data_IF_001790455221
#
_entry.id   IF_001790455221
#
_cell.length_a   1.000
_cell.length_b   1.000
_cell.length_c   1.000
_cell.angle_alpha   90.00
_cell.angle_beta   90.00
_cell.angle_gamma   90.00
#
_symmetry.space_group_name_H-M   'P 1'
#
loop_
_entity.id
_entity.type
_entity.pdbx_description
1 polymer ?
#
# COMPACT_ATOMS: atom_id res chain seq x y z
N UNK A 1 8.14 47.00 25.53
CA UNK A 1 7.35 46.21 24.42
C UNK A 1 8.13 45.15 23.89
N UNK A 2 7.76 44.08 24.59
CA UNK A 2 8.10 42.62 23.86
C UNK A 2 7.64 42.46 22.75
N UNK A 3 8.19 42.09 21.18
CA UNK A 3 7.25 41.72 20.05
C UNK A 3 7.21 40.13 19.95
N UNK A 4 5.80 39.85 19.56
CA UNK A 4 5.41 38.27 20.02
C UNK A 4 6.27 37.06 18.89
N UNK A 5 6.93 36.21 19.68
CA UNK A 5 7.30 34.68 19.61
C UNK A 5 6.06 34.63 18.12
N UNK A 6 6.40 34.91 17.17
CA UNK A 6 5.52 34.19 16.36
C UNK A 6 6.47 32.81 15.84
N UNK A 7 5.91 31.83 16.65
CA UNK A 7 5.84 30.43 16.58
C UNK A 7 5.98 29.66 15.19
N UNK A 8 6.76 30.22 14.15
CA UNK A 8 6.96 29.53 12.67
C UNK A 8 7.08 28.56 12.70
N UNK A 9 5.83 27.35 12.67
CA UNK A 9 5.91 25.65 12.16
C UNK A 9 6.04 25.67 10.94
N UNK A 10 6.83 25.17 10.67
CA UNK A 10 7.95 24.41 9.11
C UNK A 10 7.26 23.37 9.09
N UNK A 11 6.13 22.85 8.13
CA UNK A 11 6.11 21.45 7.59
C UNK A 11 7.16 21.26 6.30
N UNK A 12 7.43 19.74 6.75
CA UNK A 12 7.90 19.47 5.95
C UNK A 12 6.80 19.05 4.78
N UNK A 13 7.18 19.01 3.39
CA UNK A 13 6.23 18.71 2.31
C UNK A 13 5.55 17.67 2.48
N UNK A 14 4.31 17.29 2.09
CA UNK A 14 3.71 16.01 2.63
C UNK A 14 4.46 14.67 2.01
N UNK A 15 5.14 14.87 0.31
CA UNK A 15 5.56 14.56 -0.53
C UNK A 15 6.92 13.52 0.17
N UNK A 16 7.78 14.33 1.17
CA UNK A 16 8.90 14.30 1.81
C UNK A 16 8.81 13.30 2.84
N UNK A 17 7.46 13.26 3.59
CA UNK A 17 7.97 12.45 5.07
C UNK A 17 7.36 11.26 5.09
N UNK A 18 6.87 10.27 3.77
CA UNK A 18 5.72 9.49 4.16
C UNK A 18 5.95 8.63 3.22
N UNK A 19 6.01 8.64 1.88
CA UNK A 19 6.10 7.64 0.04
C UNK A 19 6.93 6.94 0.04
N UNK A 20 8.56 7.84 0.70
CA UNK A 20 9.22 6.62 0.10
C UNK A 20 10.50 6.17 1.30
N UNK A 21 9.69 6.50 3.05
CA UNK A 21 11.08 6.03 4.03
C UNK A 21 11.01 4.78 3.66
N UNK A 22 10.12 4.12 2.27
CA UNK A 22 10.41 2.57 2.24
C UNK A 22 11.50 1.87 1.57
N UNK A 23 11.55 2.91 0.80
CA UNK A 23 13.05 2.65 -0.27
C UNK A 23 13.76 2.75 0.48
N UNK A 24 14.48 3.88 1.62
CA UNK A 24 15.63 3.73 2.86
C UNK A 24 15.59 2.81 3.33
N UNK A 25 14.71 1.97 3.38
CA UNK A 25 14.72 1.08 4.81
C UNK A 25 14.95 -0.55 3.51
N UNK A 26 14.33 -0.77 2.73
CA UNK A 26 15.03 -1.90 1.81
C UNK A 26 16.14 -1.90 1.40
N UNK A 27 16.61 -0.30 0.85
CA UNK A 27 18.05 -0.26 0.05
C UNK A 27 19.19 0.38 1.30
N UNK A 28 18.42 0.49 2.41
CA UNK A 28 19.41 1.04 3.50
C UNK A 28 21.09 0.93 3.29
N UNK A 29 21.00 -1.03 3.07
CA UNK A 29 22.72 -1.20 3.06
C UNK A 29 23.11 -0.60 1.87
N UNK A 30 22.45 -0.73 0.74
CA UNK A 30 23.11 -0.31 -0.18
C UNK A 30 23.62 1.38 -0.21
N UNK A 31 22.50 2.10 0.25
CA UNK A 31 22.59 3.46 0.28
C UNK A 31 23.89 3.75 1.15
N UNK A 32 24.35 2.96 2.70
CA UNK A 32 25.11 3.68 3.38
C UNK A 32 26.59 2.50 2.93
N UNK A 33 26.26 1.52 2.24
CA UNK A 33 27.68 0.88 1.68
C UNK A 33 28.39 0.87 0.58
N UNK A 34 27.49 1.82 0.31
CA UNK A 34 27.54 1.85 -1.57
C UNK A 34 29.67 2.50 -1.70
N UNK A 35 30.53 1.65 -2.56
CA UNK A 35 31.60 2.17 -2.88
C UNK A 35 32.22 2.90 -3.06
N UNK A 36 31.61 4.15 -3.55
CA UNK A 36 31.79 5.36 -4.37
C UNK A 36 31.22 6.27 -2.88
N UNK A 37 30.74 6.19 -1.53
CA UNK A 37 30.12 6.76 -0.48
C UNK A 37 31.28 7.68 -0.09
N UNK A 38 30.89 8.82 0.01
CA UNK A 38 31.92 10.48 0.27
C UNK A 38 31.04 10.55 1.75
N UNK A 39 32.02 10.64 2.99
CA UNK A 39 31.39 11.12 4.14
C UNK A 39 31.77 12.11 4.39
N UNK A 40 31.09 12.98 5.52
CA UNK A 40 31.32 14.58 5.88
C UNK A 40 30.66 14.63 7.04
N UNK A 41 31.31 15.48 7.68
CA UNK A 41 30.96 15.86 8.86
C UNK A 41 30.85 17.37 8.87
N UNK A 42 29.84 18.22 9.55
CA UNK A 42 29.74 19.82 9.29
C UNK A 42 29.90 19.61 10.97
N UNK A 43 31.46 20.90 11.06
CA UNK A 43 31.75 20.84 12.24
C UNK A 43 32.08 22.77 12.12
N UNK A 44 31.77 23.20 12.67
CA UNK A 44 31.54 25.24 12.88
C UNK A 44 30.88 25.82 11.21
N UNK A 45 30.00 24.89 10.73
CA UNK A 45 29.29 25.72 9.53
C UNK A 45 30.51 25.02 8.69
N UNK A 46 30.98 24.42 8.67
CA UNK A 46 31.76 23.74 7.60
C UNK A 46 32.09 22.31 7.10
N UNK A 47 31.79 21.90 6.07
CA UNK A 47 31.91 20.61 5.79
C UNK A 47 33.21 19.94 5.36
N UNK A 48 33.53 18.88 6.37
CA UNK A 48 35.07 18.30 6.61
C UNK A 48 34.91 16.99 6.34
N UNK A 49 35.93 16.37 5.21
CA UNK A 49 35.64 15.16 5.09
C UNK A 49 36.02 14.21 6.60
N UNK A 50 35.02 13.25 6.82
CA UNK A 50 35.18 12.92 7.57
C UNK A 50 34.96 11.06 7.58
N UNK A 51 35.59 9.96 8.14
CA UNK A 51 35.42 8.50 8.18
C UNK A 51 34.89 8.22 9.61
N UNK A 52 33.43 8.13 9.42
CA UNK A 52 32.29 7.49 10.20
C UNK A 52 32.02 6.31 8.79
N UNK A 53 31.83 5.37 10.38
CA UNK A 53 30.56 3.96 9.41
C UNK A 53 29.25 4.26 10.15
N UNK A 54 28.42 4.42 8.57
CA UNK A 54 27.21 4.36 9.17
C UNK A 54 26.83 2.63 8.76
N UNK A 55 25.92 1.66 9.93
CA UNK A 55 25.47 0.48 9.04
C UNK A 55 24.10 0.11 8.85
N UNK A 56 23.38 -0.17 8.30
CA UNK A 56 22.23 -0.45 8.63
C UNK A 56 21.90 -0.92 10.18
N UNK A 57 21.98 -1.23 10.86
CA UNK A 57 22.12 -1.66 12.36
C UNK A 57 22.12 -0.46 13.03
N UNK A 58 22.52 1.09 12.93
CA UNK A 58 22.44 2.18 13.15
C UNK A 58 21.26 2.61 12.79
N UNK A 59 20.23 2.76 11.77
CA UNK A 59 19.21 2.94 11.64
C UNK A 59 18.17 3.09 12.98
N UNK A 60 18.15 4.78 13.31
CA UNK A 60 17.08 4.48 14.19
C UNK A 60 15.93 5.01 13.58
N UNK A 61 15.65 5.97 13.41
CA UNK A 61 14.73 6.84 12.50
C UNK A 61 15.05 7.57 11.87
N UNK A 62 13.95 7.67 10.36
CA UNK A 62 13.84 8.21 9.24
C UNK A 62 12.77 9.49 9.40
N UNK A 63 13.28 10.52 9.41
CA UNK A 63 12.53 11.77 9.97
C UNK A 63 12.07 12.10 8.25
N UNK A 64 12.73 12.01 7.09
CA UNK A 64 12.25 11.73 5.90
C UNK A 64 12.94 11.59 5.01
N UNK A 65 12.40 11.16 3.63
CA UNK A 65 12.84 10.53 2.37
C UNK A 65 12.01 11.23 1.45
N UNK A 66 12.91 12.12 0.77
CA UNK A 66 12.78 12.56 -0.78
C UNK A 66 13.19 12.27 -1.93
N UNK A 67 12.40 11.67 -2.82
CA UNK A 67 12.50 10.77 -3.94
C UNK A 67 12.31 11.72 -5.67
N UNK A 68 13.09 11.58 -5.99
CA UNK A 68 12.89 11.96 -7.61
C UNK A 68 13.69 10.86 -8.55
N UNK A 69 13.49 10.87 -9.79
CA UNK A 69 13.73 10.21 -10.77
C UNK A 69 15.21 10.02 -10.59
N UNK A 70 16.03 10.85 -10.32
CA UNK A 70 17.64 11.13 -10.27
C UNK A 70 18.18 11.72 -8.82
N UNK A 71 17.40 11.93 -7.45
CA UNK A 71 18.03 11.87 -6.38
C UNK A 71 16.80 11.37 -5.64
N UNK A 72 17.70 10.73 -4.20
CA UNK A 72 17.53 10.02 -2.73
C UNK A 72 17.91 10.37 -1.64
N UNK A 73 16.74 11.80 -1.42
CA UNK A 73 17.29 12.79 0.27
C UNK A 73 16.90 12.30 0.95
N UNK A 74 17.55 11.43 2.18
CA UNK A 74 17.23 11.08 3.49
C UNK A 74 17.65 11.72 4.21
N UNK A 75 16.99 12.16 5.47
CA UNK A 75 17.18 12.59 6.96
C UNK A 75 16.77 11.49 7.88
N UNK A 76 17.96 10.85 8.20
CA UNK A 76 17.87 9.91 9.47
C UNK A 76 18.56 10.13 10.99
N UNK A 77 18.35 9.56 11.71
CA UNK A 77 18.66 9.42 12.73
C UNK A 77 19.78 8.37 13.42
N UNK A 78 20.65 7.80 14.28
CA UNK A 78 21.34 6.37 14.75
C UNK A 78 20.86 6.29 16.01
N UNK A 79 21.18 4.73 16.42
CA UNK A 79 20.81 5.15 18.31
C UNK A 79 21.24 5.69 19.27
N UNK A 80 22.62 6.44 18.66
CA UNK A 80 23.23 7.14 19.44
C UNK A 80 22.60 8.47 19.15
N UNK A 81 21.76 8.81 18.66
CA UNK A 81 20.90 10.09 18.40
C UNK A 81 21.74 11.30 17.55
N UNK A 82 22.89 10.36 16.86
CA UNK A 82 23.59 11.35 16.15
C UNK A 82 22.67 11.30 14.53
N UNK A 83 22.75 13.00 13.58
CA UNK A 83 21.94 13.26 13.01
C UNK A 83 22.22 12.52 11.59
N UNK A 84 21.95 11.87 10.28
CA UNK A 84 22.58 11.94 8.75
C UNK A 84 21.63 12.61 8.08
N UNK A 85 21.98 13.46 7.54
CA UNK A 85 21.76 13.58 5.76
C UNK A 85 22.66 12.68 4.82
N UNK A 86 21.43 11.92 4.39
CA UNK A 86 21.65 11.09 2.90
C UNK A 86 21.62 11.75 1.66
N UNK A 87 22.21 12.10 0.86
CA UNK A 87 21.89 12.31 -0.28
C UNK A 87 22.59 11.40 -1.63
N UNK A 88 21.37 10.73 -2.09
CA UNK A 88 21.78 9.50 -3.05
C UNK A 88 21.58 10.45 -4.74
N UNK A 89 22.55 10.13 -5.05
CA UNK A 89 21.97 9.77 -6.81
C UNK A 89 21.68 8.71 -7.72
N UNK A 90 20.52 8.49 -7.99
CA UNK A 90 19.85 7.27 -8.60
C UNK A 90 19.87 7.14 -9.88
N UNK A 91 20.18 5.91 -10.52
CA UNK A 91 19.99 5.55 -11.69
C UNK A 91 19.09 4.68 -11.72
N UNK A 92 17.91 4.68 -12.24
CA UNK A 92 16.36 4.32 -12.20
C UNK A 92 16.97 3.32 -13.73
N UNK A 93 17.47 2.57 -13.71
CA UNK A 93 17.04 1.80 -14.97
C UNK A 93 15.36 0.75 -15.43
N UNK A 94 15.19 1.61 -16.24
CA UNK A 94 13.95 0.89 -16.57
C UNK A 94 14.46 -0.50 -17.63
N UNK A 95 14.17 -1.54 -16.77
CA UNK A 95 13.84 -2.89 -17.31
C UNK A 95 12.58 -2.91 -18.58
N UNK A 96 13.02 -1.78 -19.59
CA UNK A 96 12.40 -2.05 -20.71
C UNK A 96 12.65 -3.47 -21.26
N UNK A 97 11.45 -4.54 -21.32
CA UNK A 97 11.60 -5.28 -22.34
C UNK A 97 11.35 -4.86 -23.93
N UNK A 98 12.35 -5.43 -24.64
CA UNK A 98 13.40 -4.65 -25.77
C UNK A 98 11.59 -4.68 -26.66
N UNK A 99 11.48 -3.40 -27.31
CA UNK A 99 10.76 -3.14 -28.50
C UNK A 99 10.50 -2.12 -28.97
N UNK A 100 10.55 -2.13 -30.34
CA UNK A 100 10.75 -1.09 -31.13
C UNK A 100 10.22 0.56 -31.26
N UNK A 101 11.19 1.00 -31.95
CA UNK A 101 11.03 2.41 -31.86
C UNK A 101 9.49 3.38 -32.34
N UNK A 102 9.03 3.98 -31.94
CA UNK A 102 7.87 5.05 -32.41
C UNK A 102 7.69 6.42 -31.90
N UNK A 103 8.15 7.23 -32.50
CA UNK A 103 7.67 9.08 -32.11
C UNK A 103 6.74 9.51 -31.10
N UNK A 104 7.94 10.43 -30.48
CA UNK A 104 7.08 11.62 -29.47
C UNK A 104 6.19 12.28 -30.14
N UNK A 105 5.13 12.62 -29.02
CA UNK A 105 4.30 14.21 -28.99
C UNK A 105 4.02 14.26 -27.25
N UNK A 106 4.48 15.98 -27.20
CA UNK A 106 3.95 16.61 -25.23
C UNK A 106 2.82 16.69 -25.22
N UNK A 107 2.28 16.89 -23.80
CA UNK A 107 1.43 17.70 -23.91
C UNK A 107 2.28 18.98 -22.65
N UNK A 108 1.11 20.27 -22.17
CA UNK A 108 1.55 20.98 -20.95
C UNK A 108 0.82 21.10 -19.95
N UNK A 109 0.88 21.61 -18.93
CA UNK A 109 0.66 22.09 -17.54
C UNK A 109 -0.36 22.88 -17.04
N UNK A 110 -0.90 22.80 -15.91
CA UNK A 110 -1.14 23.21 -14.95
C UNK A 110 -2.56 23.14 -13.90
N UNK A 111 -2.31 22.58 -12.31
CA UNK A 111 -3.22 23.61 -11.72
C UNK A 111 -2.78 23.00 -10.56
N UNK A 112 -3.16 23.66 -9.32
CA UNK A 112 -2.68 24.13 -7.75
C UNK A 112 -3.92 23.11 -7.16
N UNK A 113 -3.24 23.07 -5.49
CA UNK A 113 -3.29 21.88 -4.80
C UNK A 113 -4.24 22.96 -3.64
N UNK A 114 -5.03 22.47 -3.01
CA UNK A 114 -5.77 22.91 -1.53
C UNK A 114 -4.98 22.34 -0.52
N UNK A 115 -5.10 22.58 1.03
CA UNK A 115 -4.35 22.11 2.17
C UNK A 115 -5.74 21.19 3.51
N UNK A 116 -4.29 20.65 4.10
CA UNK A 116 -5.10 19.74 4.96
C UNK A 116 -6.10 20.35 6.23
N UNK A 117 -6.92 19.75 7.05
CA UNK A 117 -6.91 18.84 8.37
C UNK A 117 -8.38 18.30 8.27
N UNK A 118 -8.51 16.95 9.37
CA UNK A 118 -9.10 16.64 10.26
C UNK A 118 -8.95 15.11 10.36
N UNK A 119 -8.81 14.78 11.69
CA UNK A 119 -8.71 13.22 12.16
C UNK A 119 -9.51 12.94 13.13
N UNK A 120 -10.56 12.80 12.24
CA UNK A 120 -11.77 12.17 13.98
C UNK A 120 -12.67 11.12 13.35
N UNK A 121 -13.26 10.06 14.03
CA UNK A 121 -14.14 9.01 13.89
C UNK A 121 -14.03 7.95 12.51
N UNK A 122 -13.23 7.27 11.86
CA UNK A 122 -13.28 6.66 10.80
C UNK A 122 -13.41 5.06 11.32
N UNK A 123 -15.04 4.98 10.74
CA UNK A 123 -15.81 3.69 10.14
C UNK A 123 -17.01 4.24 8.95
N UNK A 124 -17.53 4.96 8.78
CA UNK A 124 -18.49 5.72 8.12
C UNK A 124 -17.31 6.73 7.21
N UNK A 125 -16.97 7.77 8.37
CA UNK A 125 -16.32 8.92 7.63
C UNK A 125 -15.15 8.84 6.33
N UNK A 126 -14.88 7.14 6.78
CA UNK A 126 -13.51 7.07 6.04
C UNK A 126 -13.86 7.36 4.53
N UNK A 127 -15.03 6.47 4.31
CA UNK A 127 -15.72 6.39 3.13
C UNK A 127 -16.35 7.49 2.45
N UNK A 128 -16.71 8.09 3.46
CA UNK A 128 -17.40 9.61 3.14
C UNK A 128 -15.80 10.63 3.18
N UNK A 129 -14.76 10.73 3.26
CA UNK A 129 -14.35 11.73 3.71
C UNK A 129 -13.33 11.50 2.22
N UNK A 130 -13.80 10.77 1.20
CA UNK A 130 -12.96 10.84 -0.36
C UNK A 130 -13.57 12.52 -1.14
N UNK A 131 -14.24 13.36 -0.61
CA UNK A 131 -14.48 13.99 -1.32
C UNK A 131 -13.76 14.56 -1.71
N UNK A 132 -12.04 15.14 -1.67
CA UNK A 132 -11.34 16.01 -1.96
C UNK A 132 -10.25 16.12 -2.69
N UNK A 133 -9.87 14.80 -3.29
CA UNK A 133 -8.55 14.53 -4.00
C UNK A 133 -8.84 14.13 -5.67
N UNK A 134 -8.22 14.60 -6.61
CA UNK A 134 -8.14 14.10 -7.70
C UNK A 134 -6.97 14.07 -7.98
N UNK A 135 -5.94 12.80 -8.61
CA UNK A 135 -5.04 12.58 -9.28
C UNK A 135 -5.39 12.15 -10.49
N UNK A 136 -4.51 12.30 -11.67
CA UNK A 136 -4.63 11.61 -13.06
C UNK A 136 -2.95 10.47 -12.84
N UNK A 137 -3.72 8.99 -12.81
CA UNK A 137 -2.54 8.45 -13.14
C UNK A 137 -2.48 7.69 -14.33
N UNK A 138 -1.21 7.68 -14.84
CA UNK A 138 -1.32 7.10 -15.93
C UNK A 138 -1.00 5.21 -16.09
N UNK A 139 -1.99 5.05 -17.02
CA UNK A 139 -1.64 3.43 -17.48
C UNK A 139 -0.75 2.99 -17.14
N UNK A 140 -0.01 1.89 -16.68
CA UNK A 140 1.07 1.23 -17.09
C UNK A 140 0.33 -0.08 -17.57
N UNK A 141 0.99 -0.97 -18.79
CA UNK A 141 0.21 -1.59 -19.20
C UNK A 141 0.74 -3.37 -19.14
N UNK A 142 2.42 -3.37 -18.25
CA UNK A 142 2.90 -4.77 -18.09
C UNK A 142 3.49 -5.01 -16.30
N UNK A 143 3.50 -5.99 -16.40
CA UNK A 143 3.73 -6.44 -14.78
C UNK A 143 5.35 -5.58 -14.44
N UNK A 144 5.25 -4.72 -13.68
CA UNK A 144 6.57 -3.43 -13.68
C UNK A 144 7.20 -4.94 -12.55
N UNK A 145 8.14 -5.48 -13.10
CA UNK A 145 9.10 -5.38 -12.29
C UNK A 145 9.85 -3.98 -11.46
N UNK A 146 9.48 -3.92 -10.13
CA UNK A 146 9.59 -2.46 -10.02
C UNK A 146 11.05 -2.01 -10.29
N UNK A 147 11.38 -0.74 -10.43
CA UNK A 147 12.16 -0.17 -11.16
C UNK A 147 13.60 -0.65 -10.33
N UNK A 148 14.91 -1.11 -11.05
CA UNK A 148 15.90 -1.51 -10.31
C UNK A 148 16.59 0.32 -9.68
N UNK A 149 16.19 0.37 -8.61
CA UNK A 149 16.78 1.74 -8.51
C UNK A 149 18.57 1.09 -8.18
N UNK A 150 19.24 1.60 -8.54
CA UNK A 150 20.67 1.38 -7.93
C UNK A 150 21.08 2.84 -7.56
N UNK A 151 21.95 2.87 -6.08
CA UNK A 151 22.32 4.15 -5.80
C UNK A 151 23.73 4.05 -6.58
N UNK A 152 23.92 4.98 -7.34
CA UNK A 152 25.16 5.42 -7.77
C UNK A 152 26.58 6.03 -6.96
N UNK A 153 26.15 7.19 -6.63
CA UNK A 153 26.51 8.08 -5.60
C UNK A 153 26.15 8.29 -4.45
N UNK A 154 26.43 8.04 -2.91
CA UNK A 154 26.28 8.44 -1.87
C UNK A 154 26.78 9.25 -1.60
N UNK A 155 26.74 10.58 -0.84
CA UNK A 155 27.01 11.20 0.21
C UNK A 155 26.41 11.64 1.28
N UNK A 156 27.16 11.53 2.33
CA UNK A 156 26.48 11.22 3.72
C UNK A 156 27.05 12.38 4.19
N UNK A 157 26.40 13.51 4.95
CA UNK A 157 26.41 14.33 5.85
C UNK A 157 25.93 14.03 7.28
N UNK A 158 27.01 14.00 8.32
CA UNK A 158 26.89 14.03 9.39
C UNK A 158 26.94 15.12 10.24
N UNK A 159 25.31 15.74 11.08
CA UNK A 159 24.83 17.12 11.18
C UNK A 159 25.30 17.04 12.89
N UNK A 160 26.15 18.21 13.32
CA UNK A 160 26.06 18.32 14.53
C UNK A 160 24.22 19.38 15.09
N UNK A 161 24.31 19.98 13.90
CA UNK A 161 22.87 20.78 14.74
C UNK A 161 22.10 20.43 13.53
N UNK A 162 20.44 20.83 13.53
CA UNK A 162 19.33 20.48 12.44
C UNK A 162 19.73 21.95 11.22
N UNK A 163 20.31 22.82 11.56
CA UNK A 163 20.24 23.95 10.77
C UNK A 163 21.78 23.93 10.35
N UNK A 164 22.51 23.03 10.22
CA UNK A 164 23.35 22.22 9.11
C UNK A 164 22.71 21.69 7.76
N UNK A 165 22.04 21.75 7.98
CA UNK A 165 20.74 21.05 6.53
C UNK A 165 20.86 22.00 5.71
N UNK A 166 21.13 23.43 5.60
CA UNK A 166 21.03 24.45 4.98
C UNK A 166 22.66 24.24 4.35
N UNK A 167 23.42 23.56 4.71
CA UNK A 167 25.11 23.50 4.07
C UNK A 167 25.30 22.10 3.45
N UNK A 168 24.52 21.29 3.41
CA UNK A 168 24.24 20.23 2.83
C UNK A 168 23.54 20.15 1.47
N UNK A 169 22.51 20.80 1.69
CA UNK A 169 21.67 20.93 0.41
C UNK A 169 21.39 22.36 -0.31
N UNK A 170 21.31 22.19 -1.87
CA UNK A 170 21.02 23.44 -2.72
C UNK A 170 19.82 23.71 -2.42
N UNK A 171 19.55 25.44 -2.89
CA UNK A 171 18.68 25.95 -2.88
C UNK A 171 17.40 25.36 -3.55
N UNK A 172 17.53 24.82 -4.75
CA UNK A 172 16.71 24.02 -5.04
C UNK A 172 15.85 22.64 -4.61
N UNK A 173 16.97 22.18 -3.92
CA UNK A 173 16.79 20.78 -3.13
C UNK A 173 15.90 21.57 -1.40
N UNK A 174 16.38 22.48 -0.75
CA UNK A 174 15.84 22.86 0.19
C UNK A 174 14.31 23.56 -0.25
N UNK A 175 13.77 24.13 -0.93
CA UNK A 175 12.54 24.52 -2.40
C UNK A 175 11.87 23.25 -2.19
N UNK A 176 12.37 22.06 -2.42
CA UNK A 176 11.38 20.91 -3.06
C UNK A 176 10.89 20.04 -1.75
N UNK A 177 11.77 20.19 -0.73
CA UNK A 177 11.48 19.49 0.35
C UNK A 177 11.04 20.20 1.46
N UNK A 178 10.53 21.58 1.02
CA UNK A 178 9.59 22.45 2.17
C UNK A 178 10.68 23.02 3.33
N UNK A 179 11.94 23.17 2.95
CA UNK A 179 13.11 23.91 4.10
C UNK A 179 13.07 24.99 3.44
N UNK A 180 12.22 26.28 3.60
CA UNK A 180 12.03 27.53 3.29
C UNK A 180 12.84 28.57 4.39
N UNK A 181 12.48 28.51 5.24
CA UNK A 181 13.12 29.06 6.54
C UNK A 181 13.76 28.06 7.49
N UNK A 182 15.18 27.86 7.61
CA UNK A 182 15.51 26.90 8.99
C UNK A 182 15.93 27.03 10.42
N UNK A 183 15.81 28.62 10.02
CA UNK A 183 16.49 29.46 11.68
C UNK A 183 15.34 29.40 12.68
N UNK A 184 14.11 28.82 12.59
CA UNK A 184 13.45 27.93 13.27
C UNK A 184 12.89 26.37 13.39
N UNK A 185 13.60 25.74 12.77
CA UNK A 185 13.52 24.71 12.94
C UNK A 185 13.20 23.92 14.35
N UNK A 186 12.61 23.69 15.41
CA UNK A 186 12.23 23.16 16.21
C UNK A 186 12.15 21.49 16.00
N UNK A 187 13.01 20.54 15.63
CA UNK A 187 12.26 19.12 15.48
C UNK A 187 11.00 19.32 17.10
N UNK A 188 9.93 19.39 16.45
CA UNK A 188 8.64 18.72 17.44
C UNK A 188 9.52 17.16 17.38
N UNK A 189 9.65 16.59 18.81
CA UNK A 189 9.80 15.53 19.39
C UNK A 189 8.43 15.31 19.75
N UNK A 190 7.83 14.88 18.39
CA UNK A 190 6.59 13.82 18.69
C UNK A 190 7.22 12.70 19.17
N UNK A 191 7.69 12.53 20.01
CA UNK A 191 7.75 11.46 21.11
C UNK A 191 6.67 11.16 21.27
N UNK A 192 5.62 10.77 20.75
CA UNK A 192 4.73 10.00 20.48
C UNK A 192 5.14 9.17 21.81
N UNK A 193 4.11 8.76 22.92
CA UNK A 193 4.91 7.74 23.82
C UNK A 193 5.01 6.60 23.35
N UNK A 194 4.56 6.22 22.39
CA UNK A 194 5.12 5.04 21.69
C UNK A 194 6.18 4.61 21.13
N UNK A 195 6.94 6.00 21.47
CA UNK A 195 8.44 5.92 20.88
C UNK A 195 9.45 5.96 21.96
N UNK A 196 8.62 5.66 23.57
CA UNK A 196 9.67 5.70 24.86
C UNK A 196 10.14 4.16 24.89
N UNK A 197 9.37 3.22 24.66
CA UNK A 197 10.40 1.88 24.53
C UNK A 197 11.25 1.00 23.39
N UNK A 198 10.99 1.97 22.39
CA UNK A 198 11.56 1.75 21.33
C UNK A 198 13.11 1.58 21.59
N UNK A 199 14.05 2.23 22.41
CA UNK A 199 15.41 2.43 22.84
C UNK A 199 16.05 1.23 23.85
N UNK A 200 14.88 0.34 24.07
CA UNK A 200 14.82 -0.48 25.41
C UNK A 200 15.66 -1.86 24.44
N UNK A 201 17.01 -2.23 25.23
CA UNK A 201 17.65 -3.41 24.72
C UNK A 201 17.62 -4.74 25.62
N UNK A 202 16.26 -4.40 26.76
CA UNK A 202 15.72 -5.58 27.61
C UNK A 202 14.37 -5.81 26.77
N UNK A 203 14.23 -7.30 26.50
CA UNK A 203 12.62 -7.57 26.30
C UNK A 203 11.87 -7.46 27.00
N UNK A 204 12.44 -7.56 28.60
CA UNK A 204 11.10 -7.50 29.25
C UNK A 204 11.08 -6.02 29.92
N UNK A 205 11.54 -5.52 29.73
CA UNK A 205 11.43 -3.99 30.03
C UNK A 205 10.91 -3.04 28.43
N UNK A 206 10.82 -3.84 27.17
CA UNK A 206 10.35 -3.31 26.44
C UNK A 206 8.67 -4.13 25.88
N UNK A 207 8.13 -5.25 26.74
CA UNK A 207 7.43 -5.88 26.70
C UNK A 207 6.15 -5.01 27.78
N UNK A 208 7.51 -4.83 28.72
CA UNK A 208 6.53 -4.17 29.85
C UNK A 208 5.63 -2.69 29.43
N UNK A 209 7.02 -1.86 28.51
CA UNK A 209 6.23 -0.52 28.40
C UNK A 209 5.28 -0.69 27.27
N UNK A 210 5.42 -1.47 26.02
CA UNK A 210 5.06 -2.20 25.19
C UNK A 210 3.02 -2.21 25.69
N UNK A 211 3.47 -3.12 26.92
CA UNK A 211 1.96 -3.47 27.72
C UNK A 211 0.91 -1.97 28.00
N UNK A 212 1.69 -1.71 29.00
CA UNK A 212 1.70 -0.21 29.32
C UNK A 212 1.21 1.08 28.43
N UNK A 213 1.92 1.00 27.19
CA UNK A 213 1.19 1.79 26.43
C UNK A 213 -0.26 0.94 25.50
N UNK A 214 -0.34 -0.06 25.65
CA UNK A 214 -1.43 -0.92 24.82
C UNK A 214 -2.49 -0.65 26.13
N UNK A 215 -2.08 -0.51 27.32
CA UNK A 215 -3.41 -0.25 28.30
C UNK A 215 -3.52 1.13 28.56
N UNK A 216 -2.84 2.09 27.93
CA UNK A 216 -3.02 3.39 27.88
C UNK A 216 -3.77 3.74 26.66
N UNK A 217 -3.43 3.11 25.48
CA UNK A 217 -4.20 3.73 23.89
C UNK A 217 -5.78 3.40 24.08
N UNK A 218 -6.59 2.33 24.54
CA UNK A 218 -7.36 2.17 24.82
C UNK A 218 -7.96 0.91 24.05
N UNK A 219 -9.33 1.52 23.28
CA UNK A 219 -9.79 0.79 21.85
C UNK A 219 -8.88 0.94 20.51
N UNK A 220 -8.17 1.53 20.38
CA UNK A 220 -7.37 1.64 19.00
C UNK A 220 -5.50 1.32 19.26
N UNK A 221 -5.60 0.32 18.60
CA UNK A 221 -4.19 0.11 18.31
C UNK A 221 -3.78 0.51 17.48
N UNK A 222 -2.66 1.88 17.25
CA UNK A 222 -1.61 2.36 16.27
C UNK A 222 -0.31 2.37 16.31
N UNK A 223 -0.20 1.43 14.90
CA UNK A 223 1.20 0.62 14.87
C UNK A 223 2.30 1.86 14.03
N UNK A 224 1.22 2.75 13.61
CA UNK A 224 1.92 3.55 12.20
C UNK A 224 3.35 3.96 12.98
N UNK A 225 4.30 4.32 11.41
CA UNK A 225 5.47 4.73 11.58
C UNK A 225 6.40 3.98 12.17
N UNK A 226 6.19 2.52 13.02
CA UNK A 226 7.19 1.95 13.83
C UNK A 226 8.14 1.14 13.37
N UNK A 227 8.79 1.48 12.98
CA UNK A 227 9.89 1.09 12.36
C UNK A 227 10.92 0.23 12.74
N UNK A 228 11.10 0.42 14.40
CA UNK A 228 11.87 -0.14 15.29
C UNK A 228 11.18 -1.05 16.13
N UNK A 229 9.53 -1.25 16.36
CA UNK A 229 8.65 -2.24 16.48
C UNK A 229 9.18 -3.75 16.18
N UNK A 230 9.42 -4.39 17.54
CA UNK A 230 10.13 -5.64 17.45
C UNK A 230 8.42 -6.67 17.27
N UNK A 231 8.41 -7.43 16.36
CA UNK A 231 7.09 -7.91 15.68
C UNK A 231 7.19 -9.71 17.18
N UNK A 232 8.13 -10.00 17.08
CA UNK A 232 8.79 -11.29 18.19
C UNK A 232 8.14 -10.73 19.19
N UNK A 233 8.04 -9.56 19.63
CA UNK A 233 7.83 -9.18 21.06
C UNK A 233 6.37 -9.10 21.07
N UNK A 234 5.24 -8.60 20.16
CA UNK A 234 4.06 -8.34 20.59
C UNK A 234 3.13 -9.49 20.91
N UNK A 235 4.10 -10.90 20.34
CA UNK A 235 2.89 -12.11 20.43
C UNK A 235 3.13 -12.07 22.09
N UNK A 236 4.15 -11.63 22.66
CA UNK A 236 4.47 -11.88 24.42
C UNK A 236 3.76 -10.74 25.16
N UNK A 237 3.09 -9.77 25.04
CA UNK A 237 2.48 -8.56 25.82
C UNK A 237 0.98 -9.68 26.52
N UNK A 238 0.53 -10.95 25.68
CA UNK A 238 -0.42 -11.53 26.14
C UNK A 238 -1.79 -11.04 26.01
N UNK A 239 -2.43 -11.42 26.38
CA UNK A 239 -4.34 -11.19 26.10
C UNK A 239 -4.69 -9.58 26.43
N UNK A 240 -4.83 -8.87 25.30
CA UNK A 240 -5.28 -7.16 25.69
C UNK A 240 -6.85 -7.39 24.58
N UNK A 241 -7.82 -8.05 25.68
CA UNK A 241 -9.43 -7.57 25.01
C UNK A 241 -9.55 -6.35 24.92
N UNK A 242 -9.12 -4.94 25.06
CA UNK A 242 -9.74 -3.36 25.02
C UNK A 242 -9.90 -3.28 23.42
N UNK A 243 -8.98 -3.67 22.75
CA UNK A 243 -8.35 -3.02 21.52
C UNK A 243 -9.54 -3.92 20.59
N UNK A 244 -9.94 -3.04 19.71
CA UNK A 244 -11.12 -3.30 19.07
C UNK A 244 -10.79 -2.46 17.61
N UNK A 245 -9.47 -1.89 17.79
CA UNK A 245 -9.41 -0.92 16.16
C UNK A 245 -8.05 -1.50 15.96
N UNK A 246 -7.30 -1.63 14.80
CA UNK A 246 -5.65 -1.76 14.79
C UNK A 246 -5.69 -0.98 13.43
N UNK A 247 -5.16 0.17 13.52
CA UNK A 247 -4.11 1.51 12.48
C UNK A 247 -2.69 0.64 12.12
N UNK A 248 -2.21 0.23 11.30
CA UNK A 248 -1.51 0.13 10.37
C UNK A 248 -0.81 1.40 9.49
N UNK A 249 -0.14 2.07 9.41
CA UNK A 249 0.16 3.09 8.46
C UNK A 249 1.97 2.55 8.27
N UNK A 250 2.58 1.94 7.30
CA UNK A 250 3.95 2.36 6.74
C UNK A 250 4.78 1.66 7.72
N UNK A 251 4.32 0.44 8.04
CA UNK A 251 4.92 -0.19 8.96
C UNK A 251 5.76 -1.48 8.08
N UNK A 252 6.42 -1.50 8.12
CA UNK A 252 7.66 -2.69 7.19
C UNK A 252 8.23 -4.01 7.83
N UNK A 253 8.02 -3.73 9.25
CA UNK A 253 8.81 -4.74 10.21
C UNK A 253 7.91 -5.83 10.37
N UNK A 254 6.53 -5.51 10.50
CA UNK A 254 5.26 -6.58 10.69
C UNK A 254 5.85 -7.29 9.48
N UNK A 255 6.02 -8.42 9.49
CA UNK A 255 5.94 -10.10 8.49
C UNK A 255 5.60 -11.30 9.12
N UNK A 256 4.89 -10.51 10.39
CA UNK A 256 3.95 -11.81 10.41
C UNK A 256 2.80 -11.39 11.23
N UNK A 257 1.57 -11.81 11.77
CA UNK A 257 0.53 -11.32 12.25
C UNK A 257 0.01 -12.46 13.06
N UNK A 258 0.56 -13.39 13.54
CA UNK A 258 0.36 -14.71 14.33
C UNK A 258 0.35 -13.84 15.65
N UNK A 259 0.84 -12.57 16.21
CA UNK A 259 0.84 -11.85 17.32
C UNK A 259 -0.80 -11.24 17.41
N UNK A 260 -1.66 -11.44 16.54
CA UNK A 260 -3.35 -10.85 16.42
C UNK A 260 -3.69 -12.04 17.21
N UNK A 261 -3.50 -12.98 17.63
CA UNK A 261 -3.88 -13.85 18.29
C UNK A 261 -4.09 -13.23 20.12
N UNK A 262 -3.48 -12.42 20.06
CA UNK A 262 -3.38 -11.97 20.82
C UNK A 262 -4.52 -10.41 21.74
N UNK A 263 -5.48 -10.27 20.57
CA UNK A 263 -5.77 -8.94 20.30
C UNK A 263 -7.79 -9.30 19.61
N UNK A 264 -7.88 -10.68 20.36
CA UNK A 264 -9.34 -11.15 19.93
C UNK A 264 -10.47 -10.15 19.79
N UNK A 265 -10.73 -9.05 20.12
CA UNK A 265 -12.12 -7.84 20.01
C UNK A 265 -11.28 -7.08 18.97
N UNK A 266 -10.19 -6.89 18.14
CA UNK A 266 -10.38 -6.34 17.17
C UNK A 266 -11.61 -6.69 16.16
N UNK A 267 -12.28 -5.91 15.65
CA UNK A 267 -13.44 -5.61 14.39
C UNK A 267 -12.96 -5.09 13.62
N UNK A 268 -12.06 -3.90 13.61
CA UNK A 268 -11.83 -3.09 12.62
C UNK A 268 -10.02 -3.03 11.98
N UNK A 269 -9.58 -3.42 11.04
CA UNK A 269 -8.35 -2.90 10.37
C UNK A 269 -8.33 -2.03 9.67
N UNK A 270 -7.65 -1.22 9.54
CA UNK A 270 -6.39 -0.21 8.56
C UNK A 270 -5.17 -0.34 8.04
N UNK A 271 -5.24 -0.80 7.38
CA UNK A 271 -3.80 -1.29 6.40
C UNK A 271 -3.06 -0.57 5.32
N UNK A 272 -2.49 0.47 5.74
CA UNK A 272 -1.71 1.59 4.49
C UNK A 272 -0.47 1.70 4.33
N UNK A 273 -0.12 1.37 3.14
CA UNK A 273 1.27 1.62 2.69
C UNK A 273 1.89 0.80 2.78
N UNK A 274 1.84 -0.32 3.43
CA UNK A 274 2.29 -1.82 3.89
C UNK A 274 2.54 -2.27 2.60
N UNK A 275 3.70 -2.19 2.12
CA UNK A 275 4.25 -2.42 0.56
C UNK A 275 4.81 -4.24 0.73
N UNK A 276 4.77 -4.82 1.89
CA UNK A 276 4.89 -6.14 1.71
C UNK A 276 3.86 -6.99 2.29
N UNK A 277 3.07 -6.85 2.27
CA UNK A 277 1.70 -7.17 2.34
C UNK A 277 1.19 -8.48 1.49
N UNK A 278 0.61 -9.44 1.50
CA UNK A 278 0.85 -10.32 0.78
C UNK A 278 -0.54 -10.89 0.70
N UNK A 279 -0.97 -12.18 0.28
CA UNK A 279 -2.54 -13.14 0.42
C UNK A 279 -1.78 -13.94 2.02
N UNK A 280 -0.31 -14.45 1.90
CA UNK A 280 -0.46 -15.35 3.25
C UNK A 280 -0.65 -14.52 4.48
N UNK A 281 -0.05 -12.77 4.76
CA UNK A 281 -0.75 -12.12 5.55
C UNK A 281 -1.92 -12.00 6.12
N UNK A 282 -2.93 -12.01 4.64
CA UNK A 282 -4.56 -11.99 4.95
C UNK A 282 -4.92 -12.93 5.65
N UNK A 283 -3.93 -14.10 5.58
CA UNK A 283 -4.70 -15.29 5.87
C UNK A 283 -4.73 -15.43 7.27
N UNK A 284 -3.42 -14.84 7.54
CA UNK A 284 -2.90 -14.92 9.07
C UNK A 284 -3.93 -13.75 10.12
N UNK A 285 -4.14 -12.97 9.02
CA UNK A 285 -4.60 -11.98 9.97
C UNK A 285 -6.11 -12.61 10.10
N UNK A 286 -6.91 -13.19 9.03
CA UNK A 286 -8.18 -14.05 9.25
C UNK A 286 -8.66 -14.97 9.64
N UNK A 287 -7.46 -15.63 10.44
CA UNK A 287 -7.10 -16.92 11.25
C UNK A 287 -6.97 -16.15 12.63
N UNK A 288 -6.77 -15.54 12.93
CA UNK A 288 -6.59 -14.85 14.37
C UNK A 288 -7.06 -13.90 14.62
N UNK A 289 -8.05 -13.36 13.32
CA UNK A 289 -9.63 -12.68 13.91
C UNK A 289 -10.55 -12.97 13.23
N UNK A 290 -11.01 -14.38 13.66
CA UNK A 290 -12.44 -14.85 12.79
C UNK A 290 -13.71 -13.80 12.65
N UNK A 291 -13.70 -12.76 13.70
CA UNK A 291 -15.11 -11.65 13.75
C UNK A 291 -14.72 -11.09 13.31
N UNK A 292 -13.91 -10.21 12.70
CA UNK A 292 -13.28 -9.04 11.95
C UNK A 292 -14.36 -8.65 11.23
N UNK A 293 -14.68 -7.21 11.14
CA UNK A 293 -16.09 -6.57 10.46
C UNK A 293 -15.95 -5.88 9.34
N UNK A 294 -14.59 -5.20 9.41
CA UNK A 294 -13.78 -3.97 8.78
C UNK A 294 -12.96 -3.81 8.37
N UNK A 295 -12.59 -4.14 7.23
CA UNK A 295 -10.97 -4.27 6.46
C UNK A 295 -11.16 -3.27 5.45
N UNK A 296 -9.71 -2.67 5.81
CA UNK A 296 -9.79 -1.18 4.82
C UNK A 296 -8.21 -1.54 4.07
N UNK A 297 -7.76 -1.39 2.98
CA UNK A 297 -6.38 -1.57 2.59
C UNK A 297 -5.87 -0.16 2.09
N UNK A 298 -4.76 0.17 2.00
CA UNK A 298 -4.89 1.31 1.37
C UNK A 298 -3.39 1.25 0.55
N UNK A 299 -3.05 1.18 -0.94
CA UNK A 299 -1.80 1.31 -0.71
C UNK A 299 -0.92 0.69 -1.37
N UNK A 300 -1.59 -0.99 -0.84
CA UNK A 300 -0.39 -2.27 -0.66
C UNK A 300 -0.57 -2.48 -2.17
N UNK A 301 0.80 -2.13 -2.63
CA UNK A 301 1.37 -2.35 -3.31
C UNK A 301 1.25 -4.28 -4.25
N UNK A 302 1.70 -4.96 -3.56
CA UNK A 302 1.99 -6.23 -3.50
C UNK A 302 0.78 -7.37 -3.37
N UNK A 303 -0.56 -6.71 -3.32
CA UNK A 303 -1.61 -7.07 -2.84
C UNK A 303 -2.06 -7.46 -4.36
N UNK A 304 -3.34 -8.32 -4.59
CA UNK A 304 -3.95 -9.23 -5.47
C UNK A 304 -5.03 -9.33 -5.69
N UNK A 305 -6.12 -9.62 -6.29
CA UNK A 305 -7.33 -10.01 -6.63
C UNK A 305 -7.80 -11.53 -5.50
N UNK A 306 -6.55 -12.40 -5.16
CA UNK A 306 -6.48 -13.48 -4.27
C UNK A 306 -6.39 -12.98 -2.88
N UNK A 307 -6.16 -11.51 -2.28
CA UNK A 307 -6.70 -11.19 -1.30
C UNK A 307 -8.23 -11.78 -0.77
N UNK A 308 -8.62 -11.66 -1.64
CA UNK A 308 -10.57 -11.63 -1.51
C UNK A 308 -10.85 -13.12 -0.78
N UNK A 309 -10.15 -13.97 -1.10
CA UNK A 309 -10.45 -15.26 -0.83
C UNK A 309 -10.33 -15.42 0.25
N UNK A 310 -9.05 -14.63 1.60
CA UNK A 310 -9.52 -15.50 2.97
C UNK A 310 -10.24 -14.68 3.45
N UNK A 311 -10.31 -13.25 2.77
CA UNK A 311 -11.08 -12.26 3.66
C UNK A 311 -12.72 -12.63 3.74
N UNK A 312 -13.00 -12.98 2.02
CA UNK A 312 -15.02 -13.19 1.96
C UNK A 312 -14.57 -14.36 2.79
N UNK A 313 -13.96 -15.08 3.50
CA UNK A 313 -14.40 -16.07 4.53
C UNK A 313 -15.02 -15.87 5.63
N UNK A 314 -14.29 -14.35 6.10
CA UNK A 314 -14.75 -14.31 7.05
C UNK A 314 -16.62 -14.11 7.33
N UNK A 315 -17.44 -14.34 8.70
CA UNK A 315 -18.53 -14.39 8.56
C UNK A 315 -19.27 -13.12 9.35
N UNK A 316 -18.47 -12.65 9.71
CA UNK A 316 -18.99 -11.35 10.25
C UNK A 316 -18.24 -9.85 9.11
N UNK A 317 -17.93 -10.07 8.27
CA UNK A 317 -17.18 -9.29 7.32
C UNK A 317 -18.24 -8.20 6.96
N UNK A 318 -18.64 -7.21 7.06
CA UNK A 318 -19.92 -6.15 6.95
C UNK A 318 -19.01 -4.86 5.67
N UNK A 319 -17.67 -4.70 5.80
CA UNK A 319 -17.38 -4.00 5.63
C UNK A 319 -15.74 -4.06 4.71
N UNK A 320 -15.89 -3.67 3.16
CA UNK A 320 -14.38 -3.92 2.23
C UNK A 320 -13.89 -2.60 1.26
N UNK A 321 -13.06 -2.30 1.91
CA UNK A 321 -12.50 -1.47 1.27
C UNK A 321 -10.85 -1.34 0.55
N UNK A 322 -10.62 -1.23 -0.63
CA UNK A 322 -9.33 -1.28 -1.42
C UNK A 322 -9.25 -0.28 -2.45
N UNK A 323 -8.12 0.68 -1.71
CA UNK A 323 -7.55 1.65 -2.72
C UNK A 323 -6.55 1.45 -3.04
N UNK A 324 -6.27 1.01 -4.33
CA UNK A 324 -4.63 0.61 -4.87
C UNK A 324 -5.23 0.51 -6.54
N UNK A 325 -4.73 1.94 -7.53
CA UNK A 325 -5.25 2.07 -8.26
C UNK A 325 -4.48 1.18 -9.82
N UNK A 326 -3.34 0.01 -8.99
CA UNK A 326 -2.66 -1.20 -9.38
C UNK A 326 -2.98 -2.10 -8.91
N UNK A 327 -4.51 -2.72 -7.84
CA UNK A 327 -5.25 -3.97 -7.50
C UNK A 327 -5.06 -4.65 -8.80
N UNK A 328 -4.58 -5.84 -8.99
CA UNK A 328 -4.38 -6.18 -10.18
C UNK A 328 -5.21 -7.59 -9.49
N UNK A 329 -5.96 -7.71 -10.60
CA UNK A 329 -7.78 -8.36 -11.03
C UNK A 329 -6.43 -9.69 -12.05
N UNK A 330 -6.38 -9.43 -12.90
CA UNK A 330 -5.93 -10.38 -13.62
C UNK A 330 -4.54 -10.64 -14.24
N UNK A 331 -3.79 -11.66 -14.44
CA UNK A 331 -2.45 -12.45 -14.75
C UNK A 331 -1.94 -11.71 -16.04
N UNK A 332 -3.16 -11.68 -17.51
CA UNK A 332 -3.13 -11.25 -18.38
C UNK A 332 -4.18 -11.27 -19.02
N UNK A 333 -4.66 -10.68 -20.29
CA UNK A 333 -6.09 -10.18 -20.79
C UNK A 333 -7.06 -10.81 -20.67
N UNK A 334 -6.72 -12.40 -20.16
CA UNK A 334 -7.81 -13.11 -20.57
C UNK A 334 -8.15 -14.00 -19.36
N UNK A 335 -6.72 -14.25 -18.23
CA UNK A 335 -6.56 -14.77 -17.20
C UNK A 335 -6.79 -14.05 -15.60
N UNK A 336 -7.92 -14.16 -14.80
CA UNK A 336 -7.75 -13.75 -13.44
C UNK A 336 -6.65 -14.60 -12.46
N UNK A 337 -6.45 -13.96 -11.39
CA UNK A 337 -5.83 -14.60 -10.50
C UNK A 337 -6.58 -15.53 -9.83
N UNK A 338 -7.93 -15.66 -9.89
CA UNK A 338 -8.84 -16.35 -9.15
C UNK A 338 -9.59 -17.48 -9.82
N UNK A 339 -9.94 -18.53 -9.95
CA UNK A 339 -10.52 -19.52 -10.90
C UNK A 339 -11.79 -19.13 -10.62
N UNK A 340 -12.61 -19.56 -11.77
CA UNK A 340 -14.19 -19.65 -11.25
C UNK A 340 -14.58 -20.61 -10.69
N UNK A 341 -13.93 -21.95 -10.35
CA UNK A 341 -13.58 -22.93 -9.21
C UNK A 341 -13.41 -22.37 -8.18
N UNK A 342 -12.45 -21.64 -7.88
CA UNK A 342 -12.14 -20.84 -6.14
C UNK A 342 -13.37 -20.41 -5.94
N UNK A 343 -13.71 -18.98 -6.86
CA UNK A 343 -14.91 -18.74 -6.35
C UNK A 343 -16.41 -19.06 -6.49
N UNK A 344 -16.61 -20.62 -6.54
CA UNK A 344 -17.48 -20.96 -6.31
C UNK A 344 -17.64 -21.67 -4.77
N UNK A 345 -16.29 -21.48 -3.73
CA UNK A 345 -15.99 -21.97 -2.86
C UNK A 345 -16.23 -20.78 -1.87
N UNK A 346 -16.31 -19.70 -2.18
CA UNK A 346 -16.59 -18.28 -1.80
C UNK A 346 -17.78 -17.83 -1.26
N UNK A 347 -18.28 -17.20 -0.08
CA UNK A 347 -19.57 -17.01 0.16
C UNK A 347 -19.81 -16.64 1.46
N UNK A 348 -19.49 -15.03 1.08
CA UNK A 348 -19.76 -13.90 2.38
C UNK A 348 -21.12 -12.96 2.34
N UNK A 349 -22.58 -13.87 3.36
CA UNK A 349 -23.33 -13.12 2.94
C UNK A 349 -23.11 -11.68 4.19
N UNK A 350 -22.14 -11.88 5.08
CA UNK A 350 -22.34 -10.49 5.94
C UNK A 350 -21.71 -9.18 5.16
N UNK A 351 -21.57 -9.45 3.87
CA UNK A 351 -20.51 -8.44 3.03
C UNK A 351 -21.53 -7.18 2.70
N UNK A 352 -22.15 -6.15 3.05
CA UNK A 352 -23.05 -5.24 2.40
C UNK A 352 -22.52 -4.01 1.66
N UNK A 353 -20.91 -3.16 1.84
CA UNK A 353 -20.33 -2.40 1.72
C UNK A 353 -18.71 -2.69 0.90
N UNK A 354 -18.91 -2.39 -0.59
CA UNK A 354 -17.73 -2.80 -0.92
C UNK A 354 -17.22 -1.85 -1.51
N UNK A 355 -15.77 -1.37 -1.72
CA UNK A 355 -15.23 -0.21 -2.50
C UNK A 355 -14.01 -0.62 -2.67
N UNK A 356 -13.88 -0.75 -4.05
CA UNK A 356 -12.63 -0.75 -4.92
C UNK A 356 -11.94 0.21 -5.91
N UNK A 357 -11.32 0.79 -5.06
CA UNK A 357 -10.81 1.82 -6.16
C UNK A 357 -9.58 0.99 -7.35
N UNK A 358 -9.67 0.68 -8.05
CA UNK A 358 -9.03 0.35 -9.14
C UNK A 358 -9.15 0.58 -10.69
N UNK A 359 -8.38 0.63 -11.92
CA UNK A 359 -8.97 0.68 -13.08
C UNK A 359 -8.88 -0.69 -13.82
N UNK A 360 -7.88 -1.53 -12.91
CA UNK A 360 -7.88 -2.56 -13.41
C UNK A 360 -9.33 -3.82 -12.91
N UNK A 361 -10.31 -3.02 -12.39
CA UNK A 361 -11.64 -3.97 -11.74
C UNK A 361 -11.98 -4.35 -13.19
N UNK A 362 -12.46 -5.94 -13.16
CA UNK A 362 -13.17 -6.21 -14.18
C UNK A 362 -14.67 -6.62 -14.00
N UNK A 363 -15.26 -6.57 -14.61
CA UNK A 363 -17.09 -6.81 -14.70
C UNK A 363 -16.69 -8.60 -14.39
N UNK A 364 -16.44 -8.85 -14.88
CA UNK A 364 -16.13 -10.43 -14.46
C UNK A 364 -15.86 -10.98 -13.34
N UNK A 365 -14.60 -9.89 -12.55
CA UNK A 365 -14.59 -9.76 -10.68
C UNK A 365 -15.82 -9.29 -10.36
N UNK A 366 -16.30 -8.20 -10.58
CA UNK A 366 -17.81 -7.65 -10.24
C UNK A 366 -18.68 -8.71 -9.90
N UNK A 367 -19.00 -9.38 -11.06
CA UNK A 367 -19.99 -10.61 -11.07
C UNK A 367 -19.87 -11.79 -9.95
N UNK A 368 -18.22 -12.02 -10.03
CA UNK A 368 -18.01 -13.04 -8.94
C UNK A 368 -18.31 -12.16 -7.52
N UNK A 369 -18.05 -11.37 -7.29
CA UNK A 369 -17.92 -10.60 -5.95
C UNK A 369 -19.62 -10.17 -5.85
N UNK A 370 -20.28 -10.04 -6.71
CA UNK A 370 -21.64 -9.95 -6.12
C UNK A 370 -22.46 -11.24 -5.87
N UNK A 371 -22.27 -12.14 -6.81
CA UNK A 371 -22.62 -13.76 -6.60
C UNK A 371 -21.89 -14.43 -5.70
N UNK A 372 -20.78 -14.02 -5.01
CA UNK A 372 -20.19 -14.85 -4.18
C UNK A 372 -20.71 -13.68 -2.50
N UNK A 373 -21.40 -12.18 -2.79
CA UNK A 373 -21.72 -11.79 -1.75
C UNK A 373 -23.21 -11.58 -2.10
N UNK A 374 -24.32 -12.14 -1.40
CA UNK A 374 -25.17 -11.67 -2.21
C UNK A 374 -25.98 -10.54 -1.48
N UNK A 375 -25.81 -9.94 -0.63
CA UNK A 375 -26.04 -8.74 0.57
C UNK A 375 -25.53 -7.39 -0.01
N UNK A 376 -24.59 -7.40 -1.33
CA UNK A 376 -24.06 -6.26 -0.89
C UNK A 376 -25.03 -5.25 -1.73
N UNK A 377 -25.15 -4.14 -0.41
CA UNK A 377 -25.88 -3.08 -0.68
C UNK A 377 -25.08 -1.67 -1.62
N UNK A 378 -24.05 -1.61 -1.49
CA UNK A 378 -23.12 -0.78 -1.63
C UNK A 378 -22.00 -1.03 -2.62
N UNK A 379 -21.50 -0.63 -3.92
CA UNK A 379 -20.52 -0.91 -4.90
C UNK A 379 -20.04 -0.10 -5.08
N UNK A 380 -18.90 0.27 -4.53
CA UNK A 380 -17.90 1.68 -4.77
C UNK A 380 -16.74 1.06 -5.53
N UNK A 381 -16.83 1.89 -6.77
CA UNK A 381 -15.37 1.28 -8.00
C UNK A 381 -14.65 2.75 -8.68
N UNK A 382 -13.48 2.95 -9.19
CA UNK A 382 -13.11 3.34 -9.76
C UNK A 382 -14.16 4.30 -11.23
N UNK A 383 -14.20 5.66 -11.56
CA UNK A 383 -14.82 6.32 -12.17
C UNK A 383 -14.91 5.51 -13.31
N UNK A 384 -14.12 5.12 -13.77
CA UNK A 384 -13.99 4.10 -15.74
C UNK A 384 -14.68 3.07 -15.92
N UNK A 385 -14.45 1.92 -14.90
CA UNK A 385 -15.06 0.72 -14.08
C UNK A 385 -16.90 1.41 -13.80
N UNK A 386 -17.08 2.12 -13.03
CA UNK A 386 -18.78 2.52 -13.13
C UNK A 386 -19.20 2.98 -14.45
N UNK A 387 -18.38 3.50 -15.12
CA UNK A 387 -18.94 3.56 -16.83
C UNK A 387 -19.01 2.46 -17.91
N UNK A 388 -18.25 1.52 -17.25
CA UNK A 388 -18.34 0.13 -17.68
C UNK A 388 -19.40 -0.93 -17.32
N UNK A 389 -19.95 -0.77 -15.88
CA UNK A 389 -20.66 -1.40 -15.09
C UNK A 389 -22.16 -0.80 -15.62
N UNK A 390 -22.58 0.48 -15.49
CA UNK A 390 -23.55 0.94 -16.05
C UNK A 390 -24.15 0.82 -17.64
N UNK A 391 -22.89 0.61 -18.68
CA UNK A 391 -23.32 0.21 -19.74
C UNK A 391 -23.14 -1.23 -19.94
N UNK A 392 -23.20 -2.06 -19.06
CA UNK A 392 -23.21 -3.39 -19.02
C UNK A 392 -24.16 -4.21 -18.23
N UNK A 393 -24.95 -3.50 -17.44
CA UNK A 393 -25.41 -4.18 -16.31
C UNK A 393 -26.90 -4.13 -16.50
N UNK A 394 -27.84 -5.03 -16.05
CA UNK A 394 -29.05 -5.59 -16.78
C UNK A 394 -29.38 -5.33 -14.93
N UNK A 395 -30.83 -4.98 -15.11
CA UNK A 395 -31.77 -4.56 -13.75
C UNK A 395 -31.83 -6.07 -13.28
N UNK A 396 -31.59 -6.65 -12.35
CA UNK A 396 -32.09 -7.80 -11.31
C UNK A 396 -33.69 -7.92 -11.19
N UNK A 397 -33.83 -9.18 -10.89
CA UNK A 397 -34.92 -9.55 -10.32
C UNK A 397 -35.70 -9.26 -8.86
N UNK A 398 -34.87 -8.97 -8.23
CA UNK A 398 -35.00 -8.96 -6.58
C UNK A 398 -35.20 -7.33 -6.07
N UNK A 399 -37.13 -7.39 -5.92
CA UNK A 399 -37.72 -5.93 -6.05
C UNK A 399 -37.48 -5.44 -4.46
N UNK A 400 -37.26 -6.33 -3.49
CA UNK A 400 -36.65 -6.03 -2.15
C UNK A 400 -35.11 -5.16 -1.72
N UNK A 401 -34.40 -5.88 -2.64
CA UNK A 401 -32.70 -5.49 -2.21
C UNK A 401 -32.18 -4.33 -3.73
N UNK A 402 -32.13 -3.31 -3.16
CA UNK A 402 -31.56 -2.20 -4.15
C UNK A 402 -29.43 -2.39 -3.70
N UNK A 403 -29.09 -2.14 -5.01
CA UNK A 403 -27.58 -2.39 -4.99
C UNK A 403 -27.06 -0.79 -5.50
N UNK A 404 -26.88 0.13 -4.43
CA UNK A 404 -26.10 1.43 -5.07
C UNK A 404 -24.92 1.04 -5.81
N UNK A 405 -24.44 1.54 -6.74
CA UNK A 405 -23.43 1.51 -7.63
C UNK A 405 -22.94 3.23 -7.45
N UNK A 406 -21.86 3.39 -6.75
CA UNK A 406 -21.14 5.17 -7.32
C UNK A 406 -19.90 4.94 -7.18
N UNK A 407 -19.41 6.17 -8.18
CA UNK A 407 -18.05 6.42 -7.85
C UNK A 407 -16.80 6.21 -6.82
N UNK A 408 -16.35 6.15 -6.67
CA UNK A 408 -14.84 6.36 -5.80
C UNK A 408 -14.75 7.54 -5.59
N UNK A 409 -14.17 8.31 -6.70
CA UNK A 409 -14.04 9.97 -6.80
C UNK A 409 -14.74 10.49 -6.58
N UNK A 410 -16.53 10.71 -7.02
CA UNK A 410 -17.62 11.20 -6.60
C UNK A 410 -18.81 9.93 -6.72
N UNK A 411 -19.10 10.20 -4.93
CA UNK A 411 -19.75 9.42 -4.34
C UNK A 411 -21.44 10.24 -4.80
N UNK A 412 -21.75 10.74 -5.16
CA UNK A 412 -22.90 11.54 -5.48
C UNK A 412 -23.07 11.21 -7.54
N UNK A 413 -22.26 10.86 -8.37
CA UNK A 413 -22.31 9.95 -9.27
C UNK A 413 -22.33 8.38 -9.35
N UNK A 414 -23.75 7.96 -9.48
CA UNK A 414 -23.78 6.43 -9.36
C UNK A 414 -25.51 6.33 -9.75
N UNK A 415 -25.49 5.04 -10.01
CA UNK A 415 -27.26 4.93 -9.65
C UNK A 415 -27.41 3.55 -9.08
N UNK A 416 -29.30 3.58 -8.91
CA UNK A 416 -29.51 2.39 -8.00
C UNK A 416 -30.26 1.92 -9.00
N UNK A 417 -30.26 0.04 -9.06
CA UNK A 417 -30.79 -0.82 -9.32
C UNK A 417 -31.34 -2.16 -8.27
N UNK A 418 -31.98 -2.80 -8.83
CA UNK A 418 -32.66 -4.02 -8.07
C UNK A 418 -31.64 -4.81 -8.35
N UNK A 419 -31.00 -5.79 -7.00
CA UNK A 419 -30.30 -6.36 -6.73
C UNK A 419 -30.64 -7.98 -7.65
N UNK A 420 -29.55 -8.97 -7.82
CA UNK A 420 -29.94 -10.16 -8.70
C UNK A 420 -29.44 -9.74 -10.13
N UNK A 421 -28.71 -8.92 -10.26
CA UNK A 421 -27.90 -8.34 -11.44
C UNK A 421 -27.34 -9.08 -12.57
N UNK A 422 -27.69 -9.01 -13.75
CA UNK A 422 -26.80 -9.79 -14.71
C UNK A 422 -26.03 -9.03 -15.48
N UNK A 423 -24.30 -9.40 -15.81
CA UNK A 423 -23.64 -8.18 -16.63
C UNK A 423 -23.35 -8.97 -17.91
N UNK A 424 -23.64 -8.11 -19.33
CA UNK A 424 -23.61 -8.20 -20.62
C UNK A 424 -21.72 -8.28 -20.80
N UNK A 425 -21.40 -8.59 -21.52
CA UNK A 425 -20.03 -8.53 -22.21
C UNK A 425 -18.72 -8.83 -21.06
N UNK A 426 -19.05 -9.85 -20.08
CA UNK A 426 -18.44 -10.47 -19.32
C UNK A 426 -17.32 -11.33 -20.49
N UNK A 427 -15.97 -11.30 -20.31
CA UNK A 427 -14.92 -11.34 -21.08
C UNK A 427 -15.07 -12.92 -20.69
N UNK A 428 -15.03 -13.33 -19.98
CA UNK A 428 -15.36 -15.22 -19.40
C UNK A 428 -16.45 -15.53 -20.90
N UNK A 429 -17.48 -14.45 -20.98
CA UNK A 429 -18.73 -15.39 -21.98
C UNK A 429 -17.71 -15.64 -23.58
N UNK A 430 -17.51 -13.96 -24.02
CA UNK A 430 -16.67 -13.43 -24.88
C UNK A 430 -15.82 -14.53 -25.50
N UNK A 431 -14.92 -15.20 -24.61
CA UNK A 431 -13.77 -16.09 -24.51
C UNK A 431 -14.12 -17.62 -24.10
N UNK A 432 -15.56 -18.40 -24.74
CA UNK A 432 -15.58 -19.65 -24.22
C UNK A 432 -14.43 -20.58 -24.59
N UNK A 433 -13.77 -21.03 -23.31
CA UNK A 433 -13.07 -21.77 -23.05
C UNK A 433 -12.02 -22.76 -24.51
N UNK A 434 -12.41 -22.19 -26.30
CA UNK A 434 -11.44 -22.29 -26.89
C UNK A 434 -11.17 -21.46 -27.62
N UNK A 435 -9.71 -21.03 -27.49
CA UNK A 435 -8.50 -20.69 -27.93
C UNK A 435 -8.50 -20.91 -29.35
N UNK A 436 -8.68 -21.77 -29.66
CA UNK A 436 -8.83 -22.47 -31.16
C UNK A 436 -9.89 -22.97 -31.43
N UNK A 437 -10.43 -22.21 -32.16
CA UNK A 437 -12.27 -23.26 -33.32
C UNK A 437 -11.97 -24.66 -33.39
N UNK A 438 -12.82 -24.90 -33.46
CA UNK A 438 -13.13 -26.33 -33.52
C UNK A 438 -12.14 -26.86 -35.09
N UNK A 439 -12.33 -25.84 -35.89
CA UNK A 439 -11.85 -26.33 -37.24
C UNK A 439 -9.99 -25.96 -36.61
N UNK A 440 -9.38 -24.84 -35.96
CA UNK A 440 -7.94 -25.22 -35.57
C UNK A 440 -7.75 -26.03 -34.85
N UNK A 441 -8.32 -26.80 -33.81
CA UNK A 441 -8.37 -27.64 -32.79
C UNK A 441 -8.23 -28.75 -33.86
N UNK A 442 -8.77 -29.15 -34.40
CA UNK A 442 -8.67 -30.38 -36.04
C UNK A 442 -7.60 -30.27 -36.68
N UNK A 443 -7.13 -28.87 -37.09
CA UNK A 443 -5.74 -28.83 -38.05
C UNK A 443 -4.69 -28.97 -37.24
N UNK A 444 -4.29 -28.79 -35.32
CA UNK A 444 -3.55 -29.01 -34.74
C UNK A 444 -3.70 -30.30 -34.18
N UNK A 445 -4.61 -31.09 -34.53
CA UNK A 445 -4.47 -32.57 -33.83
C UNK A 445 -4.02 -33.00 -35.66
N UNK A 446 -4.57 -32.73 -36.69
CA UNK A 446 -3.99 -33.16 -38.17
C UNK A 446 -2.36 -32.96 -38.41
N UNK A 447 -1.89 -31.82 -37.40
CA UNK A 447 -0.26 -31.76 -37.82
C UNK A 447 0.61 -32.48 -36.84
N UNK A 448 -0.28 -32.49 -35.20
CA UNK A 448 0.43 -33.91 -34.24
C UNK A 448 0.50 -35.08 -35.32
N UNK A 449 -0.58 -35.46 -35.75
CA UNK A 449 -0.66 -36.58 -35.92
C UNK A 449 0.53 -36.59 -37.21
N UNK A 450 0.37 -36.09 -38.08
CA UNK A 450 1.92 -36.19 -39.09
C UNK A 450 3.17 -36.04 -38.82
N UNK A 451 3.03 -35.68 -37.47
CA UNK A 451 4.43 -35.17 -36.67
C UNK A 451 4.68 -36.38 -35.84
N UNK A 452 3.54 -37.60 -35.82
CA UNK A 452 4.21 -38.49 -35.07
C UNK A 452 3.92 -38.69 -33.59
N UNK A 453 3.57 -37.87 -33.15
CA UNK A 453 3.46 -37.12 -31.62
C UNK A 453 1.81 -37.85 -30.97
N UNK A 454 1.98 -38.94 -30.26
CA UNK A 454 0.69 -39.57 -29.51
C UNK A 454 0.48 -38.35 -28.69
N UNK A 455 -1.13 -38.39 -28.42
CA UNK A 455 -1.98 -37.70 -27.93
C UNK A 455 -1.25 -38.08 -26.66
N UNK A 456 -0.76 -37.33 -25.05
CA UNK A 456 -0.50 -37.71 -23.89
C UNK A 456 -2.23 -37.54 -23.67
N UNK A 457 -2.57 -38.93 -22.99
CA UNK A 457 -3.70 -39.05 -22.57
C UNK A 457 -3.41 -38.18 -21.20
N UNK A 458 -4.66 -37.35 -20.80
CA UNK A 458 -4.82 -36.67 -19.28
C UNK A 458 -4.77 -37.34 -18.61
N UNK A 459 -4.22 -36.81 -17.37
CA UNK A 459 -4.16 -38.19 -16.40
C UNK A 459 -5.25 -37.74 -15.47
N UNK A 460 -6.53 -38.64 -15.90
CA UNK A 460 -7.60 -38.75 -15.10
C UNK A 460 -7.75 -39.14 -13.62
N UNK A 461 -7.36 -38.01 -12.98
CA UNK A 461 -7.41 -38.89 -11.37
C UNK A 461 -9.02 -39.39 -11.53
N UNK A 462 -8.97 -40.68 -11.07
CA UNK A 462 -10.11 -41.06 -10.50
C UNK A 462 -10.53 -40.66 -9.34
N UNK A 463 -11.71 -41.11 -8.55
CA UNK A 463 -11.88 -41.04 -7.36
C UNK A 463 -11.24 -42.15 -6.39
N UNK A 464 -10.49 -41.92 -5.22
CA UNK A 464 -10.44 -42.55 -3.56
C UNK A 464 -10.27 -41.84 -2.61
#
# INVERSE_FOLDING_TARGET
MSRSDDNRRIWLNFNCTQGNNWVVQYKFEEIVSHPRRKCYQIVNGQSQVSEFQLTPQDLRHIYFAYMTEEILITLIENHKGDMYLIHNALHITDVIPSEPPATSTVPPADQTAPSASQTETLTDQVIDSYLNRTHDVTPVNDVAQLPVIESVDSTIFKLEQMSDLKLCLTRKERKLIGLRDIEHWKLKQQQDEFTQFIHLISDDEYIKQLRRHIDHVGETLNLTHNYTLRPDLLQKVGLCSKVTQLIIYQNFQINDFQWLANFPNIRLINIFYAHQMEQSHFQQIVDCLPDLEVCNIHYCTRINLRVLIPLLKLRHLEKLAIEDAQFWCQKGVHELFVLPTEWKSIYCPSLQKVAINSTNLTLDVIDYLLTACPNIQHLIVDDDVLKSVSENIEAGTDPDLMLSVSSWQNPQKGFMIHQKVHFKNLLRNNYSSQMFSDSMLRKIKELRAQRGEKEQTAIVDSPH
#
